data_IF_202247026463
#
_entry.id   IF_202247026463
#
_cell.length_a   1.000
_cell.length_b   1.000
_cell.length_c   1.000
_cell.angle_alpha   90.00
_cell.angle_beta   90.00
_cell.angle_gamma   90.00
#
_symmetry.space_group_name_H-M   'P 1'
#
loop_
_entity.id
_entity.type
_entity.pdbx_description
1 polymer ?
#
# COMPACT_ATOMS: atom_id res chain seq x y z
N UNK A 1 22.16 -1.67 -17.16
CA UNK A 1 21.90 -1.68 -16.43
C UNK A 1 21.14 -1.20 -16.59
N UNK A 2 21.14 -2.05 -16.30
CA UNK A 2 19.54 -1.99 -16.19
C UNK A 2 18.57 -1.57 -15.20
N UNK A 3 18.02 -1.70 -15.62
CA UNK A 3 16.62 -0.80 -15.00
C UNK A 3 16.55 -2.58 -14.21
N UNK A 4 15.78 -1.59 -13.18
CA UNK A 4 15.32 -3.13 -12.54
C UNK A 4 13.57 -2.26 -12.20
N UNK A 5 12.93 -3.73 -11.70
CA UNK A 5 11.83 -3.47 -11.71
C UNK A 5 11.90 -3.28 -10.41
N UNK A 6 10.25 -2.12 -10.11
CA UNK A 6 10.13 -1.92 -8.99
C UNK A 6 9.15 -3.25 -7.80
N UNK A 7 9.98 -3.06 -6.49
CA UNK A 7 9.04 -4.59 -5.93
C UNK A 7 7.75 -4.11 -5.81
N UNK A 8 6.94 -4.88 -5.05
CA UNK A 8 5.82 -4.53 -4.83
C UNK A 8 5.34 -3.74 -3.76
N UNK A 9 6.16 -3.27 -2.74
CA UNK A 9 6.31 -2.15 -1.64
C UNK A 9 6.32 -1.11 -2.35
N UNK A 10 7.63 -1.04 -3.49
CA UNK A 10 7.55 -0.03 -3.83
C UNK A 10 6.40 0.85 -4.59
N UNK A 11 5.88 0.02 -5.08
CA UNK A 11 4.80 0.03 -6.00
C UNK A 11 3.61 0.79 -5.42
N UNK A 12 3.47 0.11 -4.52
CA UNK A 12 2.31 0.35 -3.07
C UNK A 12 2.36 1.53 -2.59
N UNK A 13 3.55 1.87 -2.20
CA UNK A 13 4.67 2.96 -1.96
C UNK A 13 4.03 4.35 -2.70
N UNK A 14 4.31 4.05 -3.62
CA UNK A 14 4.41 5.20 -5.21
C UNK A 14 2.73 5.20 -5.22
N UNK A 15 1.76 4.30 -5.14
CA UNK A 15 0.21 4.52 -5.43
C UNK A 15 -0.34 5.50 -4.10
N UNK A 16 0.27 4.89 -3.13
CA UNK A 16 -0.02 5.75 -1.53
C UNK A 16 0.25 7.27 -1.35
N UNK A 17 1.54 7.61 -1.94
CA UNK A 17 2.17 8.84 -2.08
C UNK A 17 1.23 10.08 -3.37
N UNK A 18 0.52 9.35 -3.79
CA UNK A 18 -0.19 10.47 -4.80
C UNK A 18 -1.37 10.73 -3.75
N UNK A 19 -1.51 10.71 -2.43
CA UNK A 19 -2.57 11.12 -1.56
C UNK A 19 -3.63 10.73 -1.59
N UNK A 20 -3.89 9.99 -2.24
CA UNK A 20 -5.68 9.31 -2.52
C UNK A 20 -5.71 8.08 -1.62
N UNK A 21 -6.96 8.05 -1.14
CA UNK A 21 -7.29 7.21 -0.35
C UNK A 21 -7.01 5.35 -1.18
N UNK A 22 -6.58 4.81 -0.75
CA UNK A 22 -6.35 3.44 -2.13
C UNK A 22 -7.28 2.36 -0.85
N UNK A 23 -7.99 1.50 -1.30
CA UNK A 23 -8.83 0.42 -0.34
C UNK A 23 -7.93 -0.49 -0.59
N UNK A 24 -8.49 -1.77 1.08
CA UNK A 24 -7.70 -2.55 1.10
C UNK A 24 -7.63 -3.57 -0.53
N UNK A 25 -8.90 -3.65 -1.25
CA UNK A 25 -9.15 -4.76 -2.31
C UNK A 25 -8.39 -4.51 -3.35
N UNK A 26 -8.39 -2.90 -3.54
CA UNK A 26 -7.34 -2.74 -4.59
C UNK A 26 -6.05 -2.79 -4.58
N UNK A 27 -5.58 -2.83 -3.40
CA UNK A 27 -4.11 -3.07 -3.12
C UNK A 27 -3.77 -4.86 -3.23
N UNK A 28 -5.00 -5.41 -2.48
CA UNK A 28 -5.20 -7.02 -3.07
C UNK A 28 -4.96 -7.69 -4.25
N UNK A 29 -5.73 -6.65 -5.42
CA UNK A 29 -6.09 -7.13 -6.71
C UNK A 29 -5.25 -6.95 -7.19
N UNK A 30 -4.75 -5.84 -7.04
CA UNK A 30 -3.62 -4.80 -8.59
C UNK A 30 -2.67 -5.07 -7.89
N UNK A 31 -1.54 -5.59 -6.91
CA UNK A 31 -0.13 -6.00 -6.67
C UNK A 31 -0.49 -7.66 -6.09
N UNK A 32 -1.73 -7.69 -6.28
CA UNK A 32 -1.89 -9.81 -6.08
C UNK A 32 -0.72 -9.91 -4.53
N UNK A 33 -1.68 -9.05 -3.56
CA UNK A 33 -1.03 -8.96 -2.31
C UNK A 33 -2.18 -10.11 -1.61
N UNK A 34 -1.31 -11.13 -0.87
CA UNK A 34 -1.91 -11.88 0.18
C UNK A 34 -2.48 -11.20 1.28
N UNK A 35 -1.81 -10.22 1.60
CA UNK A 35 -2.28 -9.61 2.82
C UNK A 35 -1.73 -8.06 2.89
N UNK A 36 -2.63 -7.67 2.33
CA UNK A 36 -2.79 -5.70 1.86
C UNK A 36 -1.84 -4.87 3.27
N UNK A 37 -2.30 -5.65 4.37
CA UNK A 37 -2.06 -4.92 6.04
C UNK A 37 -0.68 -5.61 6.24
N UNK A 38 -0.22 -6.46 5.65
CA UNK A 38 1.10 -7.11 6.36
C UNK A 38 2.15 -6.27 5.68
N UNK A 39 2.32 -5.41 4.14
CA UNK A 39 2.79 -4.62 3.13
C UNK A 39 2.27 -3.06 3.87
N UNK A 40 1.64 -2.82 4.39
CA UNK A 40 1.28 -1.28 5.08
C UNK A 40 2.51 -1.41 6.00
N UNK A 41 2.38 -2.55 7.06
CA UNK A 41 3.20 -2.31 8.42
C UNK A 41 4.20 -2.36 8.05
N UNK A 42 5.09 -2.96 7.08
CA UNK A 42 6.53 -2.92 6.69
C UNK A 42 6.67 -1.44 6.10
N UNK A 43 6.04 -0.93 5.67
CA UNK A 43 5.89 0.70 4.98
C UNK A 43 6.21 1.28 6.35
N UNK A 44 5.09 1.21 7.56
CA UNK A 44 4.85 2.28 8.56
C UNK A 44 6.31 1.84 9.48
N UNK A 45 7.24 0.67 9.77
CA UNK A 45 8.39 -0.02 10.05
C UNK A 45 9.51 0.65 9.80
N UNK A 46 9.33 1.03 8.33
CA UNK A 46 10.26 1.85 7.32
C UNK A 46 10.45 3.21 7.64
N UNK A 47 9.41 4.00 8.61
CA UNK A 47 9.07 5.13 8.76
C UNK A 47 8.31 5.93 7.71
N UNK A 48 7.31 4.82 6.89
CA UNK A 48 6.34 5.72 6.27
C UNK A 48 5.39 5.82 6.84
N UNK A 49 4.34 7.16 6.75
CA UNK A 49 3.53 7.32 7.88
C UNK A 49 2.12 6.90 6.88
N UNK A 50 1.69 5.93 7.23
CA UNK A 50 0.32 5.42 6.22
C UNK A 50 -0.60 5.11 7.35
N UNK A 51 -1.57 6.32 6.96
CA UNK A 51 -2.80 5.84 7.72
C UNK A 51 -3.64 4.68 7.62
N UNK A 52 -4.42 4.05 8.19
CA UNK A 52 -5.45 3.06 8.17
C UNK A 52 -6.87 3.60 8.74
N UNK A 53 -7.77 3.24 7.74
CA UNK A 53 -8.85 3.92 7.88
C UNK A 53 -9.76 2.72 7.48
N UNK A 54 -10.74 2.70 9.13
CA UNK A 54 -11.64 1.47 8.94
C UNK A 54 -13.40 1.80 8.57
N UNK A 55 -13.79 1.70 7.63
CA UNK A 55 -15.57 1.95 7.39
C UNK A 55 -15.88 0.69 7.68
N UNK A 56 -17.13 1.01 7.20
CA UNK A 56 -18.57 0.24 7.54
C UNK A 56 -17.87 -0.48 5.84
N UNK A 57 -17.58 0.00 4.92
CA UNK A 57 -17.55 -0.37 3.66
C UNK A 57 -16.07 -1.38 3.23
N UNK A 58 -15.04 -1.12 4.37
CA UNK A 58 -13.63 -2.21 4.49
C UNK A 58 -12.67 -0.75 4.87
N UNK A 59 -11.59 -1.19 4.77
CA UNK A 59 -10.39 -0.85 5.16
C UNK A 59 -9.68 0.42 3.58
N UNK A 60 -9.32 1.12 3.71
CA UNK A 60 -8.27 2.02 2.91
C UNK A 60 -7.45 2.16 4.02
N UNK A 61 -6.24 2.71 2.73
CA UNK A 61 -4.94 3.16 3.60
C UNK A 61 -4.70 4.14 2.92
N UNK A 62 -3.73 5.70 3.03
CA UNK A 62 -3.36 6.80 2.92
C UNK A 62 -1.99 7.21 3.17
N UNK A 63 -1.73 7.72 2.59
CA UNK A 63 -0.18 8.48 3.50
C UNK A 63 -0.74 9.97 3.32
#
# INVERSE_FOLDING_TARGET
MGRRALTKKQKVLNLLSKGAPVSWTTLRNRFDLTSPRAMVDQLREEGHMVYINQTSNGTSYRM
#
